data_IF_304712093318
#
_entry.id   IF_304712093318
#
_cell.length_a   1.000
_cell.length_b   1.000
_cell.length_c   1.000
_cell.angle_alpha   90.00
_cell.angle_beta   90.00
_cell.angle_gamma   90.00
#
_symmetry.space_group_name_H-M   'P 1'
#
loop_
_entity.id
_entity.type
_entity.pdbx_description
1 polymer ?
#
# COMPACT_ATOMS: atom_id res chain seq x y z
N UNK A 1 -31.36 -1.15 -12.24
CA UNK A 1 -31.36 -1.95 -13.53
C UNK A 1 -30.43 -1.48 -14.43
N UNK A 2 -30.76 0.32 -14.77
CA UNK A 2 -29.75 0.72 -16.37
C UNK A 2 -28.33 0.60 -15.28
N UNK A 3 -27.74 0.87 -14.16
CA UNK A 3 -26.45 0.94 -13.65
C UNK A 3 -26.03 -0.52 -14.03
N UNK A 4 -26.78 -1.69 -13.00
CA UNK A 4 -26.30 -2.51 -13.64
C UNK A 4 -25.53 -3.47 -14.95
N UNK A 5 -26.24 -3.07 -15.84
CA UNK A 5 -26.30 -3.35 -17.47
C UNK A 5 -25.12 -2.89 -17.51
N UNK A 6 -24.72 -0.95 -17.23
CA UNK A 6 -23.68 -0.61 -17.46
C UNK A 6 -22.43 -1.13 -16.83
N UNK A 7 -22.53 -1.57 -15.51
CA UNK A 7 -21.35 -2.00 -15.23
C UNK A 7 -20.52 -3.40 -15.83
N UNK A 8 -22.06 -4.12 -15.89
CA UNK A 8 -21.32 -5.27 -17.31
C UNK A 8 -20.82 -5.27 -18.66
N UNK A 9 -21.42 -3.93 -18.92
CA UNK A 9 -20.82 -3.52 -20.08
C UNK A 9 -19.76 -2.99 -20.66
N UNK A 10 -19.45 -2.31 -19.38
CA UNK A 10 -18.23 -1.94 -18.44
C UNK A 10 -16.79 -2.97 -18.61
N UNK A 11 -17.40 -4.00 -17.61
CA UNK A 11 -16.84 -4.94 -17.54
C UNK A 11 -16.23 -6.18 -18.52
N UNK A 12 -17.82 -6.31 -19.13
CA UNK A 12 -17.32 -7.16 -20.69
C UNK A 12 -15.87 -6.19 -21.53
N UNK A 13 -15.99 -5.22 -21.88
CA UNK A 13 -15.52 -4.44 -22.22
C UNK A 13 -13.70 -4.37 -21.94
N UNK A 14 -13.66 -4.34 -20.45
CA UNK A 14 -12.34 -4.65 -20.16
C UNK A 14 -11.72 -6.06 -20.35
N UNK A 15 -12.45 -6.94 -20.37
CA UNK A 15 -11.96 -8.05 -20.40
C UNK A 15 -11.51 -8.41 -21.61
N UNK A 16 -12.24 -7.74 -22.34
CA UNK A 16 -12.26 -8.02 -24.21
C UNK A 16 -10.68 -6.99 -24.29
N UNK A 17 -10.41 -5.59 -23.82
CA UNK A 17 -9.31 -4.97 -23.61
C UNK A 17 -7.89 -5.20 -23.25
N UNK A 18 -8.27 -6.31 -22.33
CA UNK A 18 -7.27 -6.94 -21.43
C UNK A 18 -6.47 -8.15 -22.16
N UNK A 19 -7.68 -8.79 -22.88
CA UNK A 19 -7.90 -10.08 -23.42
C UNK A 19 -6.97 -9.85 -25.00
N UNK A 20 -7.24 -8.71 -25.57
CA UNK A 20 -6.72 -8.10 -26.49
C UNK A 20 -5.15 -7.24 -26.27
N UNK A 21 -4.84 -7.09 -24.94
CA UNK A 21 -3.63 -6.43 -24.90
C UNK A 21 -2.55 -7.83 -24.69
N UNK A 22 -3.29 -8.49 -24.01
CA UNK A 22 -2.38 -9.85 -23.97
C UNK A 22 -2.09 -10.66 -25.53
N UNK A 23 -3.21 -10.39 -25.75
CA UNK A 23 -2.58 -11.03 -27.53
C UNK A 23 -1.80 -9.88 -28.48
N UNK A 24 -1.55 -8.71 -28.54
CA UNK A 24 -1.22 -8.01 -28.78
C UNK A 24 0.53 -7.86 -28.17
N UNK A 25 0.90 -8.09 -27.20
CA UNK A 25 1.85 -8.16 -26.27
C UNK A 25 2.76 -9.61 -26.13
N UNK A 26 1.84 -10.71 -26.45
CA UNK A 26 2.14 -11.95 -26.29
C UNK A 26 2.74 -12.36 -24.78
N UNK A 27 4.15 -13.36 -25.06
CA UNK A 27 4.78 -13.79 -23.33
C UNK A 27 5.37 -12.39 -23.67
N UNK A 28 5.48 -11.36 -23.68
CA UNK A 28 6.60 -9.86 -23.32
C UNK A 28 5.43 -9.55 -22.28
N UNK A 29 4.26 -9.72 -22.36
CA UNK A 29 3.33 -9.22 -21.55
C UNK A 29 3.29 -9.31 -19.84
N UNK A 30 4.22 -10.72 -19.67
CA UNK A 30 4.44 -10.93 -18.04
C UNK A 30 5.69 -11.14 -18.51
N UNK A 31 6.92 -10.70 -19.48
CA UNK A 31 8.11 -10.38 -19.18
C UNK A 31 8.81 -9.38 -18.86
N UNK A 32 9.63 -9.99 -17.52
CA UNK A 32 10.39 -8.56 -16.65
C UNK A 32 11.01 -7.55 -17.14
N UNK A 33 11.46 -8.05 -18.56
CA UNK A 33 12.01 -6.65 -19.32
C UNK A 33 11.14 -5.87 -20.04
N UNK A 34 10.07 -5.77 -19.65
CA UNK A 34 9.30 -4.57 -20.12
C UNK A 34 9.14 -3.36 -19.14
N UNK A 35 9.12 -2.38 -18.92
CA UNK A 35 9.08 -1.35 -18.28
C UNK A 35 7.45 -1.56 -17.33
N UNK A 36 6.76 -1.44 -18.28
CA UNK A 36 5.59 -1.10 -18.26
C UNK A 36 4.38 -2.58 -17.58
N UNK A 37 5.63 -3.78 -16.95
CA UNK A 37 5.35 -4.90 -16.66
C UNK A 37 4.78 -4.73 -15.08
N UNK A 38 4.85 -3.43 -14.26
CA UNK A 38 4.32 -3.66 -13.18
C UNK A 38 3.12 -2.82 -13.21
N UNK A 39 2.90 -2.22 -13.92
CA UNK A 39 1.74 -1.81 -14.22
C UNK A 39 0.59 -2.22 -14.98
N UNK A 40 1.17 -3.64 -16.19
CA UNK A 40 0.30 -4.26 -16.60
C UNK A 40 -0.44 -5.55 -15.60
N UNK A 41 0.58 -5.63 -14.57
CA UNK A 41 0.53 -6.81 -13.43
C UNK A 41 -0.87 -6.31 -12.86
N UNK A 42 -0.70 -4.95 -12.38
CA UNK A 42 -1.76 -3.89 -11.55
C UNK A 42 -3.03 -4.12 -12.41
N UNK A 43 -2.96 -3.96 -13.41
CA UNK A 43 -4.36 -4.11 -14.42
C UNK A 43 -5.16 -5.10 -14.18
N UNK A 44 -4.03 -6.41 -14.51
CA UNK A 44 -4.79 -7.98 -14.36
C UNK A 44 -5.17 -7.81 -13.56
N UNK A 45 -4.56 -7.28 -12.63
CA UNK A 45 -4.79 -7.50 -11.06
C UNK A 45 -6.18 -6.98 -10.68
N UNK A 46 -6.50 -5.76 -11.25
CA UNK A 46 -7.80 -5.29 -10.92
C UNK A 46 -8.56 -5.34 -11.56
N UNK A 47 -8.72 -5.90 -13.17
CA UNK A 47 -9.55 -6.70 -13.90
C UNK A 47 -10.84 -7.72 -13.02
N UNK A 48 -9.30 -8.90 -12.77
CA UNK A 48 -9.54 -10.08 -12.17
C UNK A 48 -10.85 -9.69 -10.52
N UNK A 49 -9.98 -9.05 -10.05
CA UNK A 49 -10.99 -8.76 -8.90
C UNK A 49 -12.41 -8.25 -8.93
N UNK A 50 -12.15 -7.37 -9.53
CA UNK A 50 -13.51 -6.30 -10.95
C UNK A 50 -14.87 -7.77 -11.31
N UNK A 51 -14.33 -8.54 -11.86
CA UNK A 51 -15.04 -10.14 -12.20
C UNK A 51 -15.53 -11.01 -11.05
N UNK A 52 -14.58 -11.07 -10.23
CA UNK A 52 -14.74 -11.42 -9.15
C UNK A 52 -15.97 -11.42 -8.17
N UNK A 53 -15.62 -9.95 -7.82
CA UNK A 53 -16.77 -8.94 -7.53
C UNK A 53 -18.07 -9.40 -8.22
N UNK A 54 -18.24 -8.81 -9.14
CA UNK A 54 -19.53 -9.25 -9.94
C UNK A 54 -20.30 -10.75 -10.30
N UNK A 55 -19.50 -11.63 -9.76
CA UNK A 55 -19.43 -12.98 -10.07
C UNK A 55 -19.97 -13.54 -8.72
N UNK A 56 -19.65 -13.05 -7.26
CA UNK A 56 -20.13 -12.90 -6.20
C UNK A 56 -21.22 -12.44 -6.20
N UNK A 57 -21.56 -11.74 -6.37
CA UNK A 57 -22.94 -10.19 -6.64
C UNK A 57 -23.64 -11.43 -7.17
N UNK A 58 -23.41 -12.13 -8.29
CA UNK A 58 -24.74 -12.49 -9.00
C UNK A 58 -24.98 -13.56 -8.39
N UNK A 59 -24.25 -14.57 -7.76
CA UNK A 59 -24.66 -15.73 -7.39
C UNK A 59 -24.96 -16.14 -6.08
N UNK A 60 -25.23 -15.18 -5.79
CA UNK A 60 -26.44 -14.70 -4.43
C UNK A 60 -25.76 -15.21 -2.98
N UNK A 61 -24.23 -15.46 -2.85
CA UNK A 61 -23.51 -15.45 -1.75
C UNK A 61 -23.81 -14.61 -1.04
N UNK A 62 -24.50 -15.29 0.32
CA UNK A 62 -24.78 -14.96 1.95
C UNK A 62 -23.78 -15.32 2.32
N UNK A 63 -23.21 -14.83 3.36
CA UNK A 63 -22.00 -15.33 3.82
C UNK A 63 -22.02 -14.86 5.72
N UNK A 64 -21.55 -15.29 6.49
CA UNK A 64 -21.29 -15.11 8.08
C UNK A 64 -20.27 -14.00 7.88
N UNK A 65 -19.74 -13.45 9.44
CA UNK A 65 -18.37 -12.41 9.74
C UNK A 65 -17.83 -12.23 9.01
N UNK A 66 -17.13 -13.48 7.95
CA UNK A 66 -15.84 -13.10 7.58
C UNK A 66 -16.24 -12.00 6.22
N UNK A 67 -17.18 -12.24 5.83
CA UNK A 67 -17.93 -11.47 4.72
C UNK A 67 -18.02 -9.85 4.88
N UNK A 68 -17.93 -9.07 6.32
CA UNK A 68 -17.79 -8.08 6.72
C UNK A 68 -16.58 -7.64 6.39
N UNK A 69 -15.30 -8.47 6.09
CA UNK A 69 -14.03 -7.89 5.81
C UNK A 69 -14.37 -7.91 4.33
N UNK A 70 -14.65 -8.84 3.84
CA UNK A 70 -14.62 -9.03 2.50
C UNK A 70 -15.29 -7.89 1.62
N UNK A 71 -16.19 -7.53 2.06
CA UNK A 71 -17.42 -6.08 1.73
C UNK A 71 -16.50 -5.00 2.11
N UNK A 72 -15.62 -4.91 2.79
CA UNK A 72 -14.93 -3.49 2.78
C UNK A 72 -13.93 -3.64 1.66
N UNK A 73 -13.29 -4.95 1.41
CA UNK A 73 -12.08 -5.06 0.47
C UNK A 73 -12.81 -4.67 -1.05
N UNK A 74 -13.82 -5.48 -1.03
CA UNK A 74 -14.86 -4.79 -2.64
C UNK A 74 -14.95 -3.29 -2.54
N UNK A 75 -15.55 -2.82 -1.36
CA UNK A 75 -15.73 -1.43 -1.71
C UNK A 75 -14.70 -0.67 -1.75
N UNK A 76 -13.56 -1.12 -1.18
CA UNK A 76 -12.34 -0.28 -1.35
C UNK A 76 -11.93 -0.60 -3.40
N UNK A 77 -11.88 -1.86 -3.82
CA UNK A 77 -11.73 -2.27 -5.16
C UNK A 77 -12.69 -1.56 -5.79
N UNK A 78 -13.96 -0.92 -5.77
CA UNK A 78 -14.52 -0.06 -6.35
C UNK A 78 -13.90 1.12 -6.73
N UNK A 79 -13.12 2.00 -5.27
CA UNK A 79 -13.13 3.41 -5.24
C UNK A 79 -11.56 2.61 -6.15
N UNK A 80 -10.99 2.30 -6.07
CA UNK A 80 -9.79 1.73 -7.05
C UNK A 80 -9.71 1.67 -8.73
N UNK A 81 -11.62 1.24 -8.98
CA UNK A 81 -11.38 1.12 -10.45
C UNK A 81 -11.76 2.76 -10.87
N UNK A 82 -12.06 3.78 -9.91
CA UNK A 82 -12.04 4.70 -10.06
C UNK A 82 -10.28 5.22 -10.58
N UNK A 83 -9.47 5.06 -9.61
CA UNK A 83 -8.45 5.51 -9.89
C UNK A 83 -7.55 4.72 -11.14
N UNK A 84 -8.49 3.37 -11.67
CA UNK A 84 -7.67 3.58 -12.91
C UNK A 84 -8.25 4.55 -14.42
N UNK A 85 -9.18 5.53 -14.13
CA UNK A 85 -9.10 6.60 -14.95
C UNK A 85 -8.09 7.06 -14.92
N UNK A 86 -7.07 7.22 -13.87
CA UNK A 86 -5.64 7.94 -13.50
C UNK A 86 -4.66 7.41 -14.53
N UNK A 87 -4.71 6.31 -14.97
CA UNK A 87 -4.04 5.45 -15.45
C UNK A 87 -4.32 5.89 -17.71
N UNK A 88 -5.39 6.18 -17.71
CA UNK A 88 -5.57 6.39 -19.31
C UNK A 88 -5.07 7.68 -19.70
N UNK A 89 -4.28 8.70 -19.22
CA UNK A 89 -4.09 9.82 -19.13
C UNK A 89 -2.51 9.30 -18.94
N UNK A 90 -1.97 9.44 -19.87
CA UNK A 90 0.09 9.74 -20.25
C UNK A 90 0.27 10.67 -19.11
N UNK A 91 -0.29 11.85 -18.49
CA UNK A 91 0.42 12.34 -18.21
C UNK A 91 0.45 12.63 -16.77
N UNK A 92 -0.86 11.46 -16.25
CA UNK A 92 -0.87 11.25 -14.58
C UNK A 92 -0.19 9.95 -14.46
N UNK A 93 0.52 9.03 -15.45
CA UNK A 93 1.56 8.45 -15.00
C UNK A 93 2.60 8.41 -14.92
N UNK A 94 2.94 9.64 -16.18
CA UNK A 94 4.23 10.41 -15.54
C UNK A 94 4.66 11.31 -13.94
N UNK A 95 3.33 11.48 -13.44
CA UNK A 95 3.24 12.08 -12.72
C UNK A 95 3.38 11.34 -11.26
N UNK A 96 2.90 10.41 -11.61
CA UNK A 96 2.90 9.25 -10.05
C UNK A 96 3.96 8.42 -10.06
N UNK A 97 4.88 8.44 -11.67
CA UNK A 97 6.08 8.00 -11.18
C UNK A 97 7.35 8.48 -10.47
N UNK A 98 6.73 10.14 -10.64
CA UNK A 98 7.45 10.89 -10.18
C UNK A 98 7.12 11.34 -8.64
N UNK A 99 6.28 11.02 -8.31
CA UNK A 99 6.22 10.78 -6.85
C UNK A 99 6.16 9.34 -6.03
N UNK A 100 6.46 8.41 -6.61
CA UNK A 100 6.77 7.36 -6.54
C UNK A 100 8.86 7.92 -6.11
N UNK A 101 8.88 8.37 -6.82
CA UNK A 101 10.37 9.01 -6.80
C UNK A 101 10.89 9.60 -5.89
N UNK A 102 10.01 10.21 -5.77
CA UNK A 102 10.09 11.72 -4.59
C UNK A 102 9.77 10.52 -3.34
N UNK A 103 8.95 9.81 -3.20
CA UNK A 103 8.68 9.02 -1.98
C UNK A 103 9.79 7.62 -1.80
N UNK A 104 10.61 7.47 -2.56
CA UNK A 104 11.50 6.88 -1.97
C UNK A 104 12.76 7.14 -1.63
N UNK A 105 13.05 8.74 -2.26
CA UNK A 105 14.00 9.70 -1.60
C UNK A 105 13.70 9.95 -0.24
N UNK A 106 11.79 10.41 0.23
CA UNK A 106 11.43 10.92 1.37
C UNK A 106 12.01 9.95 2.41
N UNK A 107 11.56 8.47 1.88
CA UNK A 107 11.77 6.99 3.01
C UNK A 107 13.25 7.20 3.54
N UNK A 108 14.11 7.39 2.62
CA UNK A 108 15.56 7.12 3.03
C UNK A 108 16.27 8.68 4.21
N UNK A 109 15.36 9.40 3.55
CA UNK A 109 15.44 10.91 4.52
C UNK A 109 14.94 10.89 6.01
N UNK A 110 13.71 10.13 5.84
CA UNK A 110 12.88 10.03 7.42
C UNK A 110 13.72 8.76 8.09
N UNK A 111 14.30 7.68 7.62
CA UNK A 111 14.95 7.04 7.78
C UNK A 111 16.15 7.29 8.88
N UNK A 112 16.87 8.04 8.13
CA UNK A 112 18.42 9.05 8.45
C UNK A 112 17.88 9.99 9.46
N UNK A 113 16.80 11.02 9.90
CA UNK A 113 16.39 11.47 10.70
C UNK A 113 15.97 10.84 12.03
N UNK A 114 15.46 9.31 11.81
CA UNK A 114 15.35 8.46 12.50
C UNK A 114 16.43 7.97 13.48
N UNK A 115 17.40 7.72 12.78
CA UNK A 115 18.56 7.45 13.25
C UNK A 115 19.23 8.44 14.24
N UNK A 116 19.12 9.76 13.41
CA UNK A 116 19.38 10.76 14.15
C UNK A 116 18.77 11.49 15.55
N UNK A 117 17.48 10.99 15.74
CA UNK A 117 16.95 11.16 16.77
C UNK A 117 17.05 10.21 17.72
N UNK A 118 17.57 8.97 17.71
CA UNK A 118 17.53 8.01 18.30
C UNK A 118 18.61 8.26 19.03
N UNK A 119 20.06 8.60 18.26
CA UNK A 119 21.56 8.80 18.87
C UNK A 119 21.03 10.06 19.79
N UNK A 120 20.70 10.86 19.56
CA UNK A 120 19.93 12.52 20.25
C UNK A 120 19.32 11.90 21.41
N UNK A 121 18.27 10.74 21.42
CA UNK A 121 17.42 10.08 22.76
C UNK A 121 18.46 9.43 23.90
N UNK A 122 19.35 8.44 23.09
CA UNK A 122 19.97 7.67 23.63
C UNK A 122 21.19 8.66 24.95
N UNK A 123 21.93 9.54 24.18
CA UNK A 123 22.77 10.35 24.56
C UNK A 123 22.21 11.05 25.89
N UNK A 124 21.04 11.59 25.70
CA UNK A 124 20.28 12.84 26.52
C UNK A 124 20.02 11.68 27.86
N UNK A 125 19.58 10.44 27.42
CA UNK A 125 19.04 9.94 28.43
C UNK A 125 20.52 9.41 29.32
N UNK A 126 21.73 9.03 28.87
CA UNK A 126 23.05 8.66 29.40
C UNK A 126 23.43 9.84 30.11
N UNK A 127 23.20 11.25 29.58
CA UNK A 127 23.62 12.70 30.39
C UNK A 127 22.66 12.44 31.85
N UNK A 128 21.36 12.48 31.86
CA UNK A 128 20.64 12.67 32.88
C UNK A 128 20.37 11.38 33.78
N UNK A 129 20.85 10.33 33.00
CA UNK A 129 21.05 9.11 33.88
C UNK A 129 22.70 9.46 34.92
N UNK A 130 23.57 10.04 34.25
CA UNK A 130 24.82 10.49 34.90
C UNK A 130 24.52 11.46 35.81
N UNK A 131 23.90 12.66 35.76
CA UNK A 131 23.32 13.50 36.46
C UNK A 131 22.41 13.23 38.07
N UNK A 132 21.58 12.38 37.58
CA UNK A 132 21.10 11.83 38.69
C UNK A 132 21.51 10.90 39.88
N UNK A 133 22.96 9.75 39.31
CA UNK A 133 23.87 9.44 39.96
C UNK A 133 24.80 10.31 40.80
N UNK A 134 25.28 11.74 40.16
CA UNK A 134 26.32 12.53 41.08
C UNK A 134 25.86 13.45 42.23
N UNK A 135 23.79 13.81 41.70
CA UNK A 135 23.38 14.38 42.81
C UNK A 135 22.98 13.90 43.91
N UNK A 136 22.50 12.51 43.98
CA UNK A 136 22.10 11.62 45.13
C UNK A 136 22.10 10.17 44.57
N UNK A 137 22.81 9.19 45.71
CA UNK A 137 22.70 7.80 45.92
C UNK A 137 21.59 6.90 45.41
N UNK A 138 20.66 7.87 46.26
CA UNK A 138 19.05 6.97 46.45
C UNK A 138 18.46 7.02 45.13
N UNK A 139 18.26 8.52 44.06
CA UNK A 139 17.55 8.59 43.35
C UNK A 139 18.22 7.26 42.19
N UNK A 140 18.99 6.77 42.41
CA UNK A 140 20.35 5.97 41.20
C UNK A 140 19.17 4.75 41.14
N UNK A 141 18.47 4.22 42.29
CA UNK A 141 17.54 3.25 42.18
C UNK A 141 16.41 2.76 41.45
N UNK A 142 15.93 3.80 41.96
CA UNK A 142 14.56 4.07 41.19
C UNK A 142 14.29 4.41 40.14
N UNK A 143 15.28 4.80 39.00
CA UNK A 143 15.67 5.02 37.70
C UNK A 143 15.65 3.49 37.14
N UNK A 144 16.68 2.83 37.90
CA UNK A 144 17.03 1.26 37.35
C UNK A 144 15.66 0.33 37.67
N UNK A 145 14.75 0.98 38.90
CA UNK A 145 13.18 -0.12 38.98
C UNK A 145 12.57 0.12 37.75
N UNK A 146 12.28 1.33 37.10
CA UNK A 146 11.50 1.54 36.41
C UNK A 146 11.78 1.67 34.86
N UNK A 147 13.50 1.88 34.50
CA UNK A 147 13.52 1.47 33.13
C UNK A 147 14.24 0.49 32.77
N UNK A 148 14.71 -0.25 33.85
CA UNK A 148 15.42 -1.60 33.50
C UNK A 148 17.09 -1.33 32.84
N UNK A 149 17.63 -2.66 33.02
CA UNK A 149 19.08 -2.51 32.54
C UNK A 149 19.18 -2.56 30.79
N UNK A 150 18.77 -1.24 30.25
CA UNK A 150 19.34 -1.09 28.89
C UNK A 150 20.71 -0.28 29.37
N UNK A 151 21.35 -1.14 29.57
CA UNK A 151 23.38 -1.55 28.87
C UNK A 151 23.48 -2.41 28.96
#
# INVERSE_FOLDING_TARGET
VIFRVFDILWCVAFILELVLRIFADGRMFFSLDNPECGWNWTDTFFVAVSTADEAIVLLGFTMELSQFRLLRMIRLVRVLRLLRVVRFCSDLRIMVNGIAGSVRVLFWALMLLAIVMFIFGVTLMQLAYAHLKSEDGSGAVDVAKYYGSLG
#
